data_IF_588324870775
#
_entry.id   IF_588324870775
#
_cell.length_a   1.000
_cell.length_b   1.000
_cell.length_c   1.000
_cell.angle_alpha   90.00
_cell.angle_beta   90.00
_cell.angle_gamma   90.00
#
_symmetry.space_group_name_H-M   'P 1'
#
loop_
_entity.id
_entity.type
_entity.pdbx_description
1 polymer ?
#
# COMPACT_ATOMS: atom_id res chain seq x y z
N UNK A 1 11.82 -23.92 30.08
CA UNK A 1 10.69 -23.01 29.41
C UNK A 1 9.64 -21.73 29.87
N UNK A 2 10.24 -20.88 29.52
CA UNK A 2 9.50 -19.35 29.95
C UNK A 2 8.42 -19.27 29.47
N UNK A 3 8.08 -18.22 29.68
CA UNK A 3 6.64 -17.29 28.90
C UNK A 3 6.83 -17.08 27.90
N UNK A 4 7.85 -16.61 27.66
CA UNK A 4 8.93 -16.09 26.64
C UNK A 4 8.97 -16.71 25.50
N UNK A 5 9.21 -18.20 25.66
CA UNK A 5 9.46 -19.01 24.97
C UNK A 5 8.32 -19.64 24.33
N UNK A 6 6.95 -19.56 25.15
CA UNK A 6 5.40 -19.97 24.38
C UNK A 6 5.12 -18.86 23.82
N UNK A 7 5.55 -17.45 24.00
CA UNK A 7 5.10 -16.56 22.67
C UNK A 7 5.84 -16.08 21.55
N UNK A 8 7.31 -16.90 21.48
CA UNK A 8 8.30 -16.92 20.15
C UNK A 8 7.70 -17.80 19.35
N UNK A 9 7.02 -19.14 20.12
CA UNK A 9 6.56 -20.59 19.44
C UNK A 9 5.40 -20.00 18.72
N UNK A 10 4.69 -19.49 19.24
CA UNK A 10 3.11 -18.85 18.59
C UNK A 10 3.20 -17.97 17.24
N UNK A 11 4.43 -16.77 17.71
CA UNK A 11 4.62 -16.08 16.66
C UNK A 11 5.16 -17.18 15.17
N UNK A 12 6.51 -17.47 15.73
CA UNK A 12 6.59 -18.36 14.29
C UNK A 12 5.27 -19.40 13.56
N UNK A 13 4.30 -19.65 14.39
CA UNK A 13 3.26 -20.20 13.93
C UNK A 13 2.55 -19.42 12.88
N UNK A 14 2.77 -18.06 12.77
CA UNK A 14 1.68 -17.26 12.41
C UNK A 14 2.74 -16.83 10.70
N UNK A 15 4.27 -17.09 10.74
CA UNK A 15 4.82 -16.96 9.22
C UNK A 15 4.13 -18.28 8.23
N UNK A 16 4.27 -19.16 9.09
CA UNK A 16 3.60 -20.62 8.02
C UNK A 16 1.81 -21.00 7.96
N UNK A 17 1.10 -19.93 8.44
CA UNK A 17 -0.17 -20.24 7.97
C UNK A 17 -0.43 -20.70 7.15
N UNK A 18 -0.85 -21.52 6.50
CA UNK A 18 -1.19 -22.71 5.67
C UNK A 18 -2.42 -22.15 5.18
N UNK A 19 -3.12 -22.08 3.67
CA UNK A 19 -4.62 -21.39 3.07
C UNK A 19 -5.53 -22.40 4.57
N UNK A 20 -6.33 -21.54 4.97
CA UNK A 20 -7.69 -22.17 5.68
C UNK A 20 -7.52 -22.22 7.37
N UNK A 21 -6.69 -21.54 8.05
CA UNK A 21 -6.58 -21.34 9.57
C UNK A 21 -7.24 -19.96 9.46
N UNK A 22 -8.65 -19.62 10.84
CA UNK A 22 -9.18 -18.75 10.71
C UNK A 22 -8.51 -17.88 10.68
N UNK A 23 -8.44 -16.61 9.65
CA UNK A 23 -7.81 -15.67 10.21
C UNK A 23 -9.38 -14.85 10.51
N UNK A 24 -9.57 -13.67 11.50
CA UNK A 24 -10.43 -13.21 11.27
C UNK A 24 -11.08 -12.12 10.40
N UNK A 25 -11.95 -12.78 10.36
CA UNK A 25 -12.82 -11.54 8.70
C UNK A 25 -12.81 -10.38 8.84
N UNK A 26 -11.69 -9.80 8.51
CA UNK A 26 -12.02 -8.39 8.34
C UNK A 26 -12.93 -8.44 7.58
N UNK A 27 -13.74 -6.60 7.98
CA UNK A 27 -14.35 -5.89 6.59
C UNK A 27 -13.93 -6.21 5.00
N UNK A 28 -15.42 -6.20 4.39
CA UNK A 28 -14.51 -6.55 2.65
C UNK A 28 -13.87 -5.31 2.29
N UNK A 29 -12.97 -5.12 1.18
CA UNK A 29 -12.61 -3.50 1.03
C UNK A 29 -13.34 -3.57 -0.01
N UNK A 30 -14.12 -2.37 0.19
CA UNK A 30 -14.61 -1.92 -1.00
C UNK A 30 -14.16 -1.13 -1.89
N UNK A 31 -14.87 -1.70 -2.99
CA UNK A 31 -13.89 -1.59 -4.54
C UNK A 31 -14.85 -0.75 -5.53
N UNK A 32 -14.23 0.17 -5.84
CA UNK A 32 -14.68 1.36 -7.33
C UNK A 32 -13.79 0.84 -8.42
N UNK A 33 -14.31 -0.05 -9.15
CA UNK A 33 -13.62 -0.37 -10.21
C UNK A 33 -13.59 0.79 -11.64
N UNK A 34 -14.62 2.38 -11.18
CA UNK A 34 -14.71 2.83 -12.62
C UNK A 34 -15.20 2.46 -13.56
N UNK A 35 -15.93 1.34 -13.52
CA UNK A 35 -16.41 0.91 -14.76
C UNK A 35 -15.74 0.40 -15.89
N UNK A 36 -14.23 0.17 -15.27
CA UNK A 36 -13.03 0.40 -16.45
C UNK A 36 -12.38 -1.43 -16.43
N UNK A 37 -11.46 -1.40 -17.19
CA UNK A 37 -10.82 -2.72 -17.26
C UNK A 37 -10.47 -3.69 -15.64
N UNK A 38 -10.12 -3.08 -15.01
CA UNK A 38 -9.65 -3.49 -13.59
C UNK A 38 -10.26 -4.31 -13.02
N UNK A 39 -11.70 -4.27 -13.10
CA UNK A 39 -12.67 -5.14 -12.63
C UNK A 39 -12.91 -6.66 -12.30
N UNK A 40 -12.05 -6.88 -14.07
CA UNK A 40 -12.33 -8.53 -13.85
C UNK A 40 -10.89 -9.14 -13.62
N UNK A 41 -9.73 -7.86 -13.29
CA UNK A 41 -8.47 -8.72 -12.47
C UNK A 41 -8.76 -8.49 -11.09
N UNK A 42 -9.33 -7.64 -10.65
CA UNK A 42 -9.64 -7.35 -9.19
C UNK A 42 -10.27 -8.68 -8.92
N UNK A 43 -11.21 -8.71 -9.37
CA UNK A 43 -12.17 -10.20 -9.27
C UNK A 43 -11.06 -11.09 -8.76
N UNK A 44 -10.15 -11.48 -10.02
CA UNK A 44 -9.54 -12.60 -9.75
C UNK A 44 -8.47 -12.67 -8.70
N UNK A 45 -8.27 -11.48 -8.51
CA UNK A 45 -7.10 -11.04 -7.35
C UNK A 45 -7.59 -11.26 -6.18
N UNK A 46 -9.42 -11.26 -6.04
CA UNK A 46 -10.50 -11.49 -4.91
C UNK A 46 -10.37 -12.59 -4.33
N UNK A 47 -11.10 -13.44 -5.72
CA UNK A 47 -10.73 -14.69 -5.54
C UNK A 47 -9.63 -15.34 -4.86
N UNK A 48 -8.38 -15.09 -5.57
CA UNK A 48 -7.12 -15.27 -4.74
C UNK A 48 -6.60 -15.25 -3.31
N UNK A 49 -7.16 -13.93 -3.14
CA UNK A 49 -6.69 -13.86 -1.67
C UNK A 49 -7.62 -13.58 -0.67
N UNK A 50 -8.81 -14.39 -1.12
CA UNK A 50 -9.56 -14.68 -0.11
C UNK A 50 -9.49 -15.63 0.59
N UNK A 51 -8.72 -16.58 0.83
CA UNK A 51 -7.84 -17.59 1.80
C UNK A 51 -7.37 -17.11 2.65
N UNK A 52 -6.96 -15.83 2.55
CA UNK A 52 -6.03 -15.25 3.53
C UNK A 52 -6.11 -14.37 4.33
N UNK A 53 -7.76 -13.94 3.98
CA UNK A 53 -8.70 -13.16 4.72
C UNK A 53 -9.04 -11.65 4.33
N UNK A 54 -8.40 -11.68 3.57
CA UNK A 54 -8.70 -10.22 2.06
C UNK A 54 -9.85 -10.58 1.06
N UNK A 55 -11.19 -10.13 1.56
CA UNK A 55 -12.21 -10.10 0.91
C UNK A 55 -12.27 -8.45 0.06
N UNK A 56 -13.24 -8.65 -0.99
CA UNK A 56 -13.11 -7.49 -2.02
C UNK A 56 -14.64 -7.15 -2.47
N UNK A 57 -15.61 -6.29 -2.37
CA UNK A 57 -17.18 -6.00 -2.58
C UNK A 57 -16.87 -4.53 -3.85
N UNK A 58 -16.54 -5.47 -4.71
CA UNK A 58 -16.38 -4.97 -6.38
C UNK A 58 -17.61 -4.06 -6.59
N UNK A 59 -17.55 -2.67 -6.68
CA UNK A 59 -18.20 -1.74 -7.62
C UNK A 59 -18.12 -1.41 -8.78
N UNK A 60 -19.20 -0.29 -9.31
CA UNK A 60 -18.69 0.32 -10.90
C UNK A 60 -17.78 -1.07 -11.71
N UNK A 61 -18.46 -1.53 -11.78
CA UNK A 61 -17.77 -2.75 -13.31
C UNK A 61 -17.54 -3.12 -14.45
N UNK A 62 -18.01 -2.13 -14.41
CA UNK A 62 -18.44 -1.89 -16.35
C UNK A 62 -19.80 -2.69 -16.90
N UNK A 63 -20.31 -4.00 -15.93
CA UNK A 63 -21.38 -4.45 -16.25
C UNK A 63 -22.84 -4.03 -16.50
N UNK A 64 -23.06 -2.97 -16.11
CA UNK A 64 -24.32 -2.20 -15.82
C UNK A 64 -25.16 -1.55 -16.65
N UNK A 65 -26.02 -1.48 -17.75
CA UNK A 65 -26.82 -0.81 -19.11
C UNK A 65 -26.15 0.88 -18.48
N UNK A 66 -26.19 1.61 -17.62
CA UNK A 66 -25.77 3.05 -17.63
C UNK A 66 -24.04 3.19 -17.00
N UNK A 67 -23.13 2.15 -17.40
CA UNK A 67 -21.96 1.98 -16.79
C UNK A 67 -21.46 2.98 -18.04
N UNK A 68 -20.64 3.67 -17.46
CA UNK A 68 -19.69 4.49 -18.07
C UNK A 68 -18.33 5.20 -17.50
N UNK A 69 -17.23 5.17 -18.10
CA UNK A 69 -15.76 5.02 -17.29
C UNK A 69 -15.59 6.21 -17.27
N UNK A 70 -14.76 5.90 -15.81
CA UNK A 70 -15.17 6.79 -15.31
C UNK A 70 -15.66 8.28 -14.86
N UNK A 71 -16.81 7.99 -15.26
CA UNK A 71 -17.57 8.96 -15.42
C UNK A 71 -18.62 9.16 -13.65
N UNK A 72 -18.55 10.06 -12.72
CA UNK A 72 -18.45 9.87 -11.73
C UNK A 72 -18.23 9.09 -10.89
N UNK A 73 -17.15 8.22 -10.92
CA UNK A 73 -16.85 7.23 -10.48
C UNK A 73 -15.16 7.33 -10.37
N UNK A 74 -14.33 6.37 -10.02
CA UNK A 74 -12.75 6.79 -10.27
C UNK A 74 -11.93 7.60 -9.26
N UNK A 75 -10.65 7.18 -9.18
CA UNK A 75 -9.38 7.46 -8.28
C UNK A 75 -9.88 9.00 -8.78
N UNK A 76 -9.64 9.67 -9.83
CA UNK A 76 -9.72 11.23 -10.05
C UNK A 76 -11.23 12.17 -9.42
N UNK A 77 -12.21 11.08 -9.85
CA UNK A 77 -13.47 11.98 -9.12
C UNK A 77 -13.27 11.74 -7.80
N UNK A 78 -12.86 11.00 -7.08
CA UNK A 78 -13.19 10.84 -5.44
C UNK A 78 -12.15 12.16 -5.21
N UNK A 79 -10.50 11.96 -5.48
CA UNK A 79 -9.80 12.57 -5.33
C UNK A 79 -9.87 14.37 -5.18
N UNK A 80 -11.03 14.52 -6.87
CA UNK A 80 -10.71 16.09 -7.08
C UNK A 80 -12.39 16.57 -5.97
N UNK A 81 -13.00 16.03 -5.87
CA UNK A 81 -14.83 15.69 -5.60
C UNK A 81 -14.67 15.80 -3.96
N UNK A 82 -13.51 15.15 -3.30
CA UNK A 82 -13.35 14.88 -2.27
C UNK A 82 -15.41 14.02 -1.34
N UNK A 83 -15.85 13.35 -2.39
CA UNK A 83 -17.07 12.92 -2.47
C UNK A 83 -16.89 11.16 -2.69
N UNK A 84 -17.69 10.22 -2.29
CA UNK A 84 -17.61 9.38 -2.71
C UNK A 84 -18.21 8.91 -4.08
N UNK A 85 -18.13 7.63 -4.73
CA UNK A 85 -18.61 7.47 -6.18
C UNK A 85 -20.00 7.73 -6.32
N UNK A 86 -20.56 8.49 -7.15
CA UNK A 86 -22.11 8.59 -7.06
C UNK A 86 -23.08 7.35 -7.59
N UNK A 87 -22.19 6.39 -8.16
CA UNK A 87 -22.91 5.38 -8.68
C UNK A 87 -22.30 3.98 -7.52
N UNK A 88 -22.79 3.12 -7.49
CA UNK A 88 -22.29 1.63 -7.14
C UNK A 88 -22.91 1.74 -5.59
N UNK A 89 -23.73 2.73 -5.32
CA UNK A 89 -24.28 2.52 -3.68
C UNK A 89 -23.45 2.48 -2.59
N UNK A 90 -22.35 3.57 -3.05
CA UNK A 90 -21.61 4.28 -1.99
C UNK A 90 -22.19 4.68 -0.79
N UNK A 91 -23.27 5.58 -0.94
CA UNK A 91 -23.98 6.53 -0.04
C UNK A 91 -24.77 5.59 0.87
N UNK A 92 -24.94 4.23 0.78
CA UNK A 92 -24.98 2.95 1.79
C UNK A 92 -24.36 2.91 2.68
N UNK A 93 -23.14 2.79 2.76
CA UNK A 93 -22.19 2.35 3.53
C UNK A 93 -21.86 2.42 4.96
N UNK A 94 -21.75 2.47 5.86
CA UNK A 94 -21.62 2.85 6.95
C UNK A 94 -20.21 3.76 7.09
N UNK A 95 -20.63 4.83 8.19
CA UNK A 95 -19.48 5.65 8.31
C UNK A 95 -18.16 4.98 8.94
N UNK A 96 -17.21 5.07 8.50
CA UNK A 96 -15.95 4.51 8.94
C UNK A 96 -15.42 3.56 7.75
N UNK A 97 -16.00 3.01 6.65
CA UNK A 97 -16.31 1.86 5.49
C UNK A 97 -14.73 2.33 4.90
N UNK A 98 -13.96 1.57 4.80
CA UNK A 98 -12.57 1.73 3.93
C UNK A 98 -13.10 0.92 2.39
N UNK A 99 -12.70 2.27 1.81
CA UNK A 99 -12.84 2.18 0.52
C UNK A 99 -11.85 2.75 -0.30
N UNK A 100 -11.46 1.65 -1.60
CA UNK A 100 -10.51 2.61 -2.49
C UNK A 100 -11.22 2.71 -3.99
N UNK A 101 -10.76 3.73 -4.31
CA UNK A 101 -11.12 3.50 -5.68
C UNK A 101 -9.91 3.52 -6.99
N UNK A 102 -10.10 2.88 -7.67
CA UNK A 102 -9.15 2.74 -9.46
C UNK A 102 -9.34 3.74 -10.02
N UNK A 103 -8.53 4.12 -11.52
CA UNK A 103 -9.23 4.45 -12.67
C UNK A 103 -9.57 3.68 -13.68
N UNK A 104 -9.95 3.81 -14.75
CA UNK A 104 -10.50 3.06 -16.11
C UNK A 104 -9.48 2.09 -16.16
N UNK A 105 -8.33 2.12 -15.91
CA UNK A 105 -6.94 1.01 -16.66
C UNK A 105 -6.09 0.28 -15.59
N UNK A 106 -6.50 0.80 -14.33
CA UNK A 106 -6.57 0.55 -13.00
C UNK A 106 -4.92 0.81 -12.59
N UNK A 107 -4.38 1.93 -12.88
CA UNK A 107 -2.70 2.25 -13.09
C UNK A 107 -3.07 3.51 -11.37
N UNK A 108 -3.84 3.91 -11.30
CA UNK A 108 -4.08 5.01 -9.98
C UNK A 108 -5.17 4.14 -8.69
N UNK A 109 -4.72 4.16 -7.59
CA UNK A 109 -5.12 4.05 -6.55
C UNK A 109 -5.79 5.27 -5.40
N UNK A 110 -7.14 5.39 -4.88
CA UNK A 110 -7.23 6.33 -3.95
C UNK A 110 -8.02 5.58 -2.83
N UNK A 111 -7.57 5.44 -1.56
CA UNK A 111 -8.35 5.27 -1.04
C UNK A 111 -9.29 6.40 0.18
N UNK A 112 -10.22 5.88 1.01
CA UNK A 112 -10.54 6.70 1.42
C UNK A 112 -11.48 6.00 2.78
N UNK A 113 -12.62 6.95 3.60
CA UNK A 113 -13.40 6.41 4.36
C UNK A 113 -14.66 6.81 4.45
N UNK A 114 -16.28 6.57 4.60
CA UNK A 114 -16.87 7.03 4.43
C UNK A 114 -17.55 7.80 5.69
N UNK A 115 -17.93 9.21 5.80
CA UNK A 115 -18.11 10.07 6.73
C UNK A 115 -19.94 9.90 7.08
N UNK A 116 -20.75 10.45 8.54
CA UNK A 116 -21.91 10.45 8.49
C UNK A 116 -22.41 11.38 7.84
N UNK A 117 -21.94 12.39 7.08
CA UNK A 117 -22.52 13.83 6.60
C UNK A 117 -22.57 13.56 4.91
N UNK A 118 -21.95 12.07 4.46
CA UNK A 118 -21.83 11.74 3.34
C UNK A 118 -20.73 12.08 2.58
N UNK A 119 -20.05 12.83 3.23
CA UNK A 119 -18.35 13.32 2.65
C UNK A 119 -17.33 11.92 2.81
N UNK A 120 -16.12 12.42 2.77
CA UNK A 120 -14.91 11.35 2.69
C UNK A 120 -13.95 11.84 3.21
N UNK A 121 -13.13 10.42 4.68
CA UNK A 121 -11.91 11.05 4.57
C UNK A 121 -11.16 10.90 3.53
N UNK A 122 -10.40 11.20 2.70
CA UNK A 122 -9.41 11.34 1.88
C UNK A 122 -7.84 10.70 2.29
N UNK A 123 -7.53 9.65 1.57
CA UNK A 123 -6.48 9.04 1.52
C UNK A 123 -5.24 9.10 0.37
N UNK A 124 -4.70 10.14 -0.07
CA UNK A 124 -4.38 10.34 -1.27
C UNK A 124 -3.00 9.62 -1.84
N UNK A 125 -2.80 10.14 -2.97
CA UNK A 125 -0.97 9.11 -3.33
C UNK A 125 -0.15 9.94 -2.38
N UNK A 126 -0.25 10.73 -1.87
CA UNK A 126 0.73 11.44 -0.82
C UNK A 126 1.00 11.15 0.64
N UNK A 127 -0.31 10.21 1.08
CA UNK A 127 -0.42 9.66 2.30
C UNK A 127 -0.04 8.06 2.10
N UNK A 128 -0.63 7.45 0.89
CA UNK A 128 0.15 5.69 0.13
C UNK A 128 1.54 6.21 0.38
N UNK A 129 2.03 7.12 -0.05
CA UNK A 129 3.51 7.42 -0.17
C UNK A 129 4.03 7.30 0.67
N UNK A 130 3.81 8.22 2.17
CA UNK A 130 4.27 8.45 3.20
C UNK A 130 3.98 6.78 3.95
N UNK A 131 2.62 6.26 3.53
CA UNK A 131 2.56 5.15 4.36
C UNK A 131 3.60 3.72 4.22
N UNK A 132 3.89 3.93 2.78
CA UNK A 132 4.60 2.66 2.21
C UNK A 132 6.34 3.26 2.77
N UNK A 133 6.46 4.24 2.56
CA UNK A 133 8.08 4.41 2.69
C UNK A 133 8.27 4.46 4.42
N UNK A 134 7.50 4.83 5.41
CA UNK A 134 7.76 4.25 6.44
C UNK A 134 7.63 3.18 7.14
N UNK A 135 6.52 2.26 6.46
CA UNK A 135 6.90 1.09 6.48
C UNK A 135 8.22 0.40 6.06
N UNK A 136 8.79 0.62 4.61
CA UNK A 136 9.71 -0.04 3.97
C UNK A 136 10.94 0.96 5.38
N UNK A 137 10.91 1.41 5.43
CA UNK A 137 12.34 2.13 6.32
C UNK A 137 11.81 1.12 7.69
N UNK A 138 11.07 1.09 8.75
CA UNK A 138 11.08 0.17 9.59
C UNK A 138 11.62 -1.05 9.20
N UNK A 139 11.63 -1.94 8.32
CA UNK A 139 11.70 -2.83 8.01
C UNK A 139 13.31 -2.93 7.48
N UNK A 140 13.76 -1.83 7.02
CA UNK A 140 14.91 -1.98 6.79
C UNK A 140 15.81 -1.98 8.05
N UNK A 141 15.63 -0.99 9.19
CA UNK A 141 15.81 -0.66 10.72
C UNK A 141 15.81 -2.23 11.49
N UNK A 142 14.73 -2.73 11.44
CA UNK A 142 14.51 -4.06 11.88
C UNK A 142 15.17 -4.97 11.50
N UNK A 143 16.19 -5.16 10.14
CA UNK A 143 17.01 -6.24 9.31
C UNK A 143 18.66 -5.89 10.26
N UNK A 144 18.86 -4.70 10.42
CA UNK A 144 20.31 -4.46 11.13
C UNK A 144 19.94 -5.41 12.19
N UNK A 145 21.30 -6.14 12.05
CA UNK A 145 23.12 -5.61 11.53
C UNK A 145 22.97 -6.24 10.01
N UNK A 146 22.05 -7.00 9.73
CA UNK A 146 22.54 -7.99 8.94
C UNK A 146 22.13 -7.26 7.35
N UNK A 147 21.57 -6.26 7.32
CA UNK A 147 21.33 -5.20 6.11
C UNK A 147 22.16 -3.82 6.12
N UNK A 148 22.94 -4.09 5.99
CA UNK A 148 23.17 -2.28 6.32
C UNK A 148 23.53 -1.45 4.79
N UNK A 149 23.56 -0.27 5.21
CA UNK A 149 23.91 0.90 3.74
C UNK A 149 22.77 0.66 3.08
N UNK A 150 21.46 0.43 2.97
CA UNK A 150 20.51 0.49 2.08
C UNK A 150 19.06 1.58 2.90
N UNK A 151 19.02 2.48 1.91
CA UNK A 151 18.23 3.94 2.87
C UNK A 151 16.83 3.97 1.68
N UNK A 152 15.44 4.38 2.28
CA UNK A 152 14.32 4.50 1.56
C UNK A 152 14.15 5.96 1.34
N UNK A 153 14.14 6.42 0.28
CA UNK A 153 13.83 7.80 -0.18
C UNK A 153 12.44 7.65 -0.93
N UNK A 154 11.74 9.15 -1.09
CA UNK A 154 10.77 9.55 -1.01
C UNK A 154 10.95 10.47 -2.62
N UNK A 155 10.30 10.40 -3.91
CA UNK A 155 10.43 11.07 -4.52
C UNK A 155 8.78 11.81 -4.82
N UNK A 156 8.64 13.03 -4.96
CA UNK A 156 7.80 14.29 -5.12
C UNK A 156 7.71 15.33 -5.76
N UNK A 157 6.45 15.60 -6.46
CA UNK A 157 6.36 16.79 -7.54
C UNK A 157 5.73 18.09 -6.38
N UNK A 158 6.53 19.22 -6.83
CA UNK A 158 6.14 20.56 -6.00
C UNK A 158 4.75 20.53 -5.73
N UNK A 159 3.77 19.51 -6.59
CA UNK A 159 2.14 19.47 -5.81
C UNK A 159 1.78 18.75 -5.16
N UNK A 160 3.17 18.41 -3.82
CA UNK A 160 3.00 17.24 -2.94
C UNK A 160 2.63 17.87 -1.82
N UNK A 161 1.56 17.15 -0.74
CA UNK A 161 1.00 18.37 0.01
C UNK A 161 2.06 17.96 1.30
N UNK A 162 2.52 19.63 1.45
CA UNK A 162 3.43 20.17 2.81
C UNK A 162 3.77 19.40 3.88
N UNK A 163 2.73 18.93 4.42
CA UNK A 163 2.45 18.18 5.76
C UNK A 163 3.23 16.46 5.62
N UNK A 164 3.08 16.00 4.68
CA UNK A 164 3.40 14.67 4.13
C UNK A 164 4.99 15.18 4.14
N UNK A 165 5.90 16.18 3.24
CA UNK A 165 7.17 16.83 3.30
C UNK A 165 7.54 16.67 4.85
N UNK A 166 6.94 17.26 5.21
CA UNK A 166 7.47 17.45 6.66
C UNK A 166 7.57 16.16 7.15
N UNK A 167 6.50 15.70 7.03
CA UNK A 167 6.66 14.39 7.94
C UNK A 167 7.56 13.42 7.65
N UNK A 168 8.29 13.08 6.28
CA UNK A 168 8.71 12.37 5.97
C UNK A 168 10.39 13.06 6.20
N UNK A 169 10.63 14.26 6.34
CA UNK A 169 11.87 14.34 7.04
C UNK A 169 11.68 14.06 8.27
N UNK A 170 10.49 13.96 9.24
CA UNK A 170 11.22 14.06 10.92
C UNK A 170 10.85 12.05 10.66
N UNK A 171 10.39 11.45 9.51
CA UNK A 171 10.31 9.86 10.42
C UNK A 171 11.84 9.40 9.49
N UNK A 172 12.03 9.53 7.76
CA UNK A 172 13.00 9.05 7.70
C UNK A 172 14.33 9.84 7.26
N UNK A 173 14.42 10.90 8.47
CA UNK A 173 15.57 11.58 8.29
C UNK A 173 16.24 12.57 7.25
N UNK A 174 15.27 12.42 6.09
CA UNK A 174 15.77 13.11 5.19
C UNK A 174 14.89 13.34 3.98
N UNK A 175 14.84 14.83 3.56
CA UNK A 175 13.73 15.55 2.65
C UNK A 175 14.16 14.74 1.42
N UNK A 176 12.74 14.66 0.88
CA UNK A 176 12.26 13.79 -0.38
C UNK A 176 12.62 14.49 -1.54
N UNK A 177 12.86 14.06 -2.82
CA UNK A 177 13.41 14.26 -3.95
C UNK A 177 12.32 15.03 -4.64
N UNK A 178 12.28 16.22 -4.83
CA UNK A 178 11.54 17.08 -5.65
C UNK A 178 11.63 17.57 -7.33
N UNK A 179 10.81 16.59 -8.08
CA UNK A 179 10.50 16.55 -9.73
C UNK A 179 9.95 17.46 -10.33
N UNK A 180 9.91 17.60 -11.95
CA UNK A 180 8.70 17.92 -12.32
C UNK A 180 7.24 17.03 -12.25
N UNK A 181 6.57 17.44 -12.61
CA UNK A 181 5.17 16.83 -12.72
C UNK A 181 5.27 15.75 -13.72
N UNK A 182 5.25 14.65 -13.84
CA UNK A 182 4.64 13.47 -14.61
C UNK A 182 5.56 12.42 -14.29
N UNK A 183 4.51 11.15 -14.32
CA UNK A 183 5.49 10.23 -13.69
C UNK A 183 6.86 9.84 -14.07
N UNK A 184 7.09 9.85 -15.34
CA UNK A 184 8.18 9.89 -16.22
C UNK A 184 9.05 10.10 -15.03
N UNK A 185 9.16 11.29 -14.92
CA UNK A 185 10.13 12.09 -13.74
C UNK A 185 10.46 11.35 -12.51
N UNK A 186 9.26 11.34 -11.90
CA UNK A 186 8.84 10.64 -10.50
C UNK A 186 9.84 9.24 -10.88
N UNK A 187 9.70 8.41 -11.67
CA UNK A 187 10.30 6.96 -11.55
C UNK A 187 11.93 6.56 -11.81
N UNK A 188 12.12 7.80 -12.78
CA UNK A 188 13.45 8.22 -13.27
C UNK A 188 14.55 8.23 -11.85
N UNK A 189 13.69 9.21 -11.09
CA UNK A 189 14.48 9.62 -9.89
C UNK A 189 14.29 8.65 -8.72
N UNK A 190 13.66 7.93 -8.72
CA UNK A 190 13.16 7.15 -7.73
C UNK A 190 14.38 5.50 -8.15
N UNK A 191 14.20 5.66 -9.09
CA UNK A 191 15.82 4.30 -9.67
C UNK A 191 16.76 4.81 -9.33
N UNK A 192 17.20 6.08 -8.98
CA UNK A 192 18.61 6.33 -8.18
C UNK A 192 18.53 5.96 -6.76
N UNK A 193 17.70 5.49 -6.21
CA UNK A 193 17.39 5.56 -4.86
C UNK A 193 17.58 3.75 -4.57
N UNK A 194 17.92 3.43 -3.46
CA UNK A 194 18.11 1.90 -2.94
C UNK A 194 16.63 1.01 -2.86
N UNK A 195 15.91 2.33 -2.04
CA UNK A 195 14.33 1.89 -2.52
C UNK A 195 13.60 3.28 -2.57
N UNK A 196 12.82 3.65 -3.76
CA UNK A 196 12.73 4.94 -4.03
C UNK A 196 11.58 4.39 -4.12
N UNK A 197 10.21 5.38 -3.06
CA UNK A 197 8.61 5.38 -3.60
C UNK A 197 8.26 6.75 -4.25
N UNK A 198 7.74 6.89 -4.51
CA UNK A 198 6.88 7.83 -5.35
C UNK A 198 5.48 7.39 -5.27
N UNK A 199 4.62 8.41 -5.19
CA UNK A 199 3.00 8.64 -5.62
C UNK A 199 2.50 10.25 -6.27
N UNK A 200 2.26 10.67 -7.24
CA UNK A 200 1.55 11.42 -7.39
C UNK A 200 0.34 11.65 -6.37
N UNK A 201 -0.20 12.77 -5.78
CA UNK A 201 -1.43 13.02 -5.40
C UNK A 201 -2.81 12.35 -5.97
N UNK A 202 -2.75 12.06 -7.23
CA UNK A 202 -3.98 11.22 -8.25
C UNK A 202 -4.43 9.46 -7.66
N UNK A 203 -2.90 9.44 -6.98
CA UNK A 203 -2.71 7.73 -7.23
C UNK A 203 -1.84 7.26 -7.46
N UNK A 204 -1.50 7.61 -9.23
CA UNK A 204 -0.51 6.89 -9.81
C UNK A 204 0.99 7.01 -9.06
N UNK A 205 1.35 5.49 -9.06
CA UNK A 205 2.78 5.62 -8.37
C UNK A 205 3.17 4.09 -8.00
N UNK A 206 4.06 3.69 -7.54
CA UNK A 206 4.88 2.89 -7.33
C UNK A 206 6.21 2.56 -6.25
N UNK A 207 6.82 1.84 -5.73
CA UNK A 207 8.06 1.45 -5.16
C UNK A 207 8.91 0.87 -5.85
N UNK A 208 10.64 0.93 -6.15
CA UNK A 208 11.00 0.55 -6.67
C UNK A 208 12.13 -0.26 -5.51
N UNK A 209 12.86 -1.01 -6.08
CA UNK A 209 14.30 -1.73 -5.53
C UNK A 209 15.23 -1.58 -6.42
N UNK A 210 16.43 -1.53 -6.09
CA UNK A 210 17.18 -1.58 -7.19
C UNK A 210 17.87 -2.44 -7.11
N UNK A 211 18.72 -3.06 -8.41
CA UNK A 211 18.84 -4.11 -8.22
C UNK A 211 20.19 -4.89 -7.14
N UNK A 212 21.16 -4.14 -6.77
CA UNK A 212 21.78 -4.04 -5.62
C UNK A 212 21.57 -4.30 -4.28
N UNK A 213 19.74 -3.66 -3.93
CA UNK A 213 19.28 -3.65 -2.68
C UNK A 213 18.88 -5.26 -2.48
N UNK A 214 18.23 -5.83 -4.04
CA UNK A 214 17.34 -6.78 -3.98
C UNK A 214 18.05 -7.77 -3.14
N UNK A 215 19.54 -7.91 -4.05
CA UNK A 215 20.81 -8.89 -3.91
C UNK A 215 21.21 -8.79 -1.88
N UNK A 216 21.03 -7.32 -1.94
CA UNK A 216 21.15 -6.97 -0.41
C UNK A 216 20.73 -7.71 0.51
N UNK A 217 19.06 -7.74 -0.11
CA UNK A 217 18.16 -8.19 1.14
C UNK A 217 18.45 -9.86 0.61
N UNK A 218 18.37 -10.26 -0.49
CA UNK A 218 18.71 -11.96 -0.63
C UNK A 218 20.17 -12.78 0.50
N UNK A 219 21.08 -11.69 0.38
CA UNK A 219 22.32 -12.03 1.38
C UNK A 219 21.91 -12.19 2.21
N UNK A 220 21.63 -11.18 2.72
CA UNK A 220 21.32 -10.89 4.35
C UNK A 220 20.37 -12.13 4.84
N UNK A 221 19.45 -11.75 4.32
CA UNK A 221 18.59 -13.11 4.12
C UNK A 221 19.22 -15.05 4.88
N UNK A 222 19.96 -14.69 3.83
CA UNK A 222 20.54 -16.22 4.14
C UNK A 222 21.52 -16.10 5.23
N UNK A 223 21.97 -15.08 5.61
CA UNK A 223 23.09 -14.85 6.98
C UNK A 223 22.57 -15.07 7.87
N UNK A 224 21.18 -14.02 7.96
CA UNK A 224 20.28 -13.85 9.00
C UNK A 224 19.68 -15.38 9.57
N UNK A 225 19.80 -16.17 8.23
CA UNK A 225 19.10 -17.87 8.64
C UNK A 225 20.32 -18.68 9.15
N UNK A 226 21.53 -18.17 8.71
CA UNK A 226 22.38 -19.24 9.08
C UNK A 226 22.94 -18.68 10.86
N UNK A 227 22.66 -17.36 10.89
CA UNK A 227 22.78 -17.41 12.01
C UNK A 227 21.87 -17.47 13.29
N UNK A 228 20.72 -18.28 12.80
CA UNK A 228 19.25 -18.21 13.51
C UNK A 228 18.48 -16.90 14.14
N UNK A 229 18.74 -16.07 13.37
CA UNK A 229 18.29 -14.33 14.06
C UNK A 229 16.78 -14.10 13.45
N UNK A 230 15.85 -15.15 14.27
CA UNK A 230 14.50 -14.77 13.21
C UNK A 230 14.23 -13.56 13.19
N UNK A 231 13.68 -12.56 14.28
CA UNK A 231 13.33 -11.10 14.21
C UNK A 231 13.48 -10.38 12.60
N UNK A 232 15.29 -11.01 12.47
CA UNK A 232 15.77 -10.14 11.69
C UNK A 232 15.50 -11.00 10.39
N UNK A 233 15.42 -12.07 10.05
CA UNK A 233 14.45 -13.09 9.00
C UNK A 233 13.36 -12.75 8.78
N UNK A 234 12.35 -12.52 9.70
CA UNK A 234 11.09 -12.30 9.60
C UNK A 234 11.15 -10.64 8.48
N UNK A 235 11.59 -10.11 9.13
CA UNK A 235 11.81 -7.86 8.67
C UNK A 235 12.70 -8.37 7.29
N UNK A 236 13.58 -9.36 6.86
CA UNK A 236 14.23 -9.77 5.59
C UNK A 236 13.40 -10.12 4.58
N UNK A 237 12.32 -10.97 4.81
CA UNK A 237 11.58 -11.64 4.25
C UNK A 237 9.80 -10.50 3.78
N UNK A 238 9.61 -9.82 5.19
CA UNK A 238 8.53 -8.68 4.87
C UNK A 238 9.22 -8.21 3.84
N UNK A 239 10.63 -7.24 3.48
CA UNK A 239 11.06 -6.47 2.40
C UNK A 239 11.21 -7.52 1.15
N UNK A 240 11.34 -8.48 0.91
CA UNK A 240 11.71 -9.26 -0.11
C UNK A 240 9.65 -9.68 -0.76
N UNK A 241 8.92 -10.01 0.33
CA UNK A 241 7.87 -9.98 0.02
C UNK A 241 6.79 -8.20 -0.70
N UNK A 242 7.25 -7.26 -0.10
CA UNK A 242 6.99 -6.04 -0.67
C UNK A 242 7.38 -5.83 -2.08
N UNK A 243 8.62 -6.10 -2.45
CA UNK A 243 9.78 -5.82 -3.21
C UNK A 243 8.65 -6.73 -4.76
N UNK A 244 8.09 -8.26 -4.12
CA UNK A 244 7.60 -9.64 -5.02
C UNK A 244 6.15 -8.88 -5.60
N UNK A 245 5.40 -8.07 -4.68
CA UNK A 245 4.27 -7.58 -4.94
C UNK A 245 4.02 -6.57 -5.99
N UNK A 246 5.45 -5.47 -5.33
CA UNK A 246 5.11 -4.19 -6.93
C UNK A 246 5.52 -4.43 -8.21
N UNK A 247 4.81 -4.03 -9.04
CA UNK A 247 5.02 -3.96 -10.00
C UNK A 247 6.43 -2.58 -10.79
N UNK A 248 7.09 -3.15 -10.55
CA UNK A 248 8.64 -2.62 -11.05
C UNK A 248 8.38 -1.77 -12.28
N UNK A 249 7.76 -1.84 -13.31
CA UNK A 249 7.35 -1.18 -14.64
C UNK A 249 6.55 0.26 -14.11
N UNK A 250 5.53 -0.25 -13.61
CA UNK A 250 4.43 0.85 -14.42
C UNK A 250 3.70 1.12 -12.64
N UNK A 251 3.12 1.89 -12.39
CA UNK A 251 1.68 2.19 -11.84
C UNK A 251 0.69 1.18 -11.54
N UNK A 252 0.60 0.16 -10.96
CA UNK A 252 -0.22 -0.53 -10.56
C UNK A 252 -1.29 -0.64 -9.77
N UNK A 253 -2.86 -0.68 -9.15
CA UNK A 253 -3.42 -0.58 -8.75
C UNK A 253 -3.50 -1.58 -8.02
N UNK A 254 -3.36 -2.67 -8.54
CA UNK A 254 -3.53 -4.14 -7.78
C UNK A 254 -2.19 -4.49 -6.84
N UNK A 255 -0.89 -4.06 -7.05
CA UNK A 255 0.20 -3.78 -6.59
C UNK A 255 -0.49 -2.97 -5.46
N UNK A 256 -0.08 -1.94 -5.82
CA UNK A 256 -0.70 -1.37 -4.30
C UNK A 256 -1.63 -1.16 -3.32
N UNK A 257 -2.72 -1.85 -3.74
CA UNK A 257 -3.53 -2.34 -2.81
C UNK A 257 -3.16 -3.38 -2.16
N UNK A 258 -2.75 -4.61 -2.04
CA UNK A 258 -2.39 -5.58 -1.78
C UNK A 258 -1.08 -5.28 -0.87
N UNK A 259 0.07 -4.00 -1.64
CA UNK A 259 1.08 -3.81 -0.36
C UNK A 259 0.19 -2.83 0.52
N UNK A 260 -0.88 -2.09 0.54
CA UNK A 260 -1.54 -0.90 1.69
C UNK A 260 -1.79 -1.83 2.20
N UNK A 261 -3.16 -3.18 1.86
CA UNK A 261 -4.10 -3.52 2.89
C UNK A 261 -2.97 -5.01 3.40
N UNK A 262 -1.33 -5.10 2.97
CA UNK A 262 -0.57 -6.04 3.88
C UNK A 262 0.03 -5.07 5.25
N UNK A 263 0.32 -4.14 4.57
CA UNK A 263 0.58 -2.96 6.06
C UNK A 263 -0.39 -2.97 6.88
N UNK A 264 -1.36 -2.56 6.49
CA UNK A 264 -2.66 -2.28 7.66
C UNK A 264 -2.38 -3.28 8.62
N UNK A 265 -2.38 -4.42 7.49
CA UNK A 265 -2.72 -5.98 8.43
C UNK A 265 -1.79 -6.39 9.49
N UNK A 266 -0.49 -5.81 9.38
CA UNK A 266 0.92 -5.77 10.13
C UNK A 266 0.73 -4.76 10.85
N UNK A 267 0.43 -3.87 10.55
CA UNK A 267 -0.15 -2.84 12.00
C UNK A 267 -1.27 -3.09 13.10
N UNK A 268 -2.19 -4.42 12.24
CA UNK A 268 -3.23 -4.75 13.29
C UNK A 268 -4.32 -3.50 13.24
N UNK A 269 -4.48 -3.12 12.45
CA UNK A 269 -5.83 -2.21 11.99
C UNK A 269 -6.85 -2.65 10.82
N UNK A 270 -7.88 -1.83 10.60
CA UNK A 270 -8.92 -1.60 9.97
C UNK A 270 -8.95 -0.01 9.40
N UNK A 271 -8.87 1.22 9.86
CA UNK A 271 -8.40 2.31 9.74
C UNK A 271 -7.04 2.36 9.12
N UNK A 272 -7.50 3.53 8.10
CA UNK A 272 -6.42 4.38 7.40
C UNK A 272 -5.69 5.11 8.40
N UNK A 273 -3.94 4.95 8.86
CA UNK A 273 -3.81 6.14 9.36
C UNK A 273 -3.90 7.37 9.04
N UNK A 274 -3.38 8.43 9.93
CA UNK A 274 -3.63 10.00 10.02
C UNK A 274 -2.13 10.40 10.13
N UNK A 275 -0.60 10.27 9.38
CA UNK A 275 0.11 10.28 9.58
C UNK A 275 0.40 11.60 9.74
N UNK A 276 -0.27 12.51 9.32
CA UNK A 276 -0.09 14.10 9.63
C UNK A 276 -1.34 15.03 10.04
N UNK A 277 -2.16 14.37 10.43
CA UNK A 277 -3.79 15.08 10.88
C UNK A 277 -3.41 16.45 11.44
N UNK A 278 -2.43 16.11 12.17
CA UNK A 278 -2.23 17.01 13.14
C UNK A 278 -1.06 18.19 13.00
N UNK A 279 -0.72 17.98 12.26
CA UNK A 279 0.32 18.95 11.29
C UNK A 279 -0.48 19.85 10.43
#
# INVERSE_FOLDING_TARGET
>A
MTEEDEDEDEEVENIERAPGSRVDASPPLVIDCADGVGAQKLKLLGDAVEPYGLTFDLRNRGDAADSSLNDGCGSDYVQKMKAPPKRGDFGSLKSGTRCVSVDGDADRLIYFETREDGDVDLFDGDQIAVLIATHLNELVESAAPFLTDVTVGVVQTAYANGASTRHLVETLGSAPVCVPTGVKHLHHAAEQLDIGVYFESNGHGTALFSETTKKKIEDATVEALVQRSMPHVKALLALAHCQRCINPAVGDAMSGILLVEGILRRLKTTKLPRPYADL
#
